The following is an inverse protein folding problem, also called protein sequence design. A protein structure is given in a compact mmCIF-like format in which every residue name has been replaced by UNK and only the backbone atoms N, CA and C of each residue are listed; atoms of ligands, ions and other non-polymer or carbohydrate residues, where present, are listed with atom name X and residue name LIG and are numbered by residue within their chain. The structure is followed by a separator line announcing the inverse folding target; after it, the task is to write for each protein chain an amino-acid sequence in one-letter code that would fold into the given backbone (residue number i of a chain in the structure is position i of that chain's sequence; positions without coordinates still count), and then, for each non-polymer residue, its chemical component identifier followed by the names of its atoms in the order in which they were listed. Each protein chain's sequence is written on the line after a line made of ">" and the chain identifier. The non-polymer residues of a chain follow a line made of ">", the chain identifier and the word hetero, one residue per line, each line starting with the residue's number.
data_IF_450717385447
#
_entry.id   IF_450717385447
#
_cell.length_a   1.000
_cell.length_b   1.000
_cell.length_c   1.000
_cell.angle_alpha   90.00
_cell.angle_beta   90.00
_cell.angle_gamma   90.00
#
_symmetry.space_group_name_H-M   'P 1'
#
loop_
_entity.id
_entity.type
_entity.pdbx_description
1 polymer ?
#
# COMPACT_ATOMS: atom_id res chain seq x y z
N UNK A 1 52.36 77.88 -21.77
CA UNK A 1 53.04 76.79 -21.92
C UNK A 1 52.98 76.49 -20.10
N UNK A 2 52.34 75.55 -19.84
CA UNK A 2 52.59 74.64 -18.68
C UNK A 2 52.26 73.03 -19.09
N UNK A 3 52.76 72.26 -19.00
CA UNK A 3 52.71 70.68 -19.24
C UNK A 3 52.08 69.86 -17.88
N UNK A 4 50.74 69.29 -17.61
CA UNK A 4 50.31 69.25 -16.89
C UNK A 4 50.24 67.41 -16.80
N UNK A 5 50.85 67.16 -16.24
CA UNK A 5 51.21 65.40 -16.08
C UNK A 5 49.72 65.17 -15.49
N UNK A 6 49.28 64.13 -16.06
CA UNK A 6 47.77 62.72 -15.66
C UNK A 6 48.76 61.79 -15.27
N UNK A 7 48.38 61.84 -13.76
CA UNK A 7 48.80 60.61 -13.08
C UNK A 7 47.51 59.40 -13.44
N UNK A 8 48.23 57.99 -14.21
CA UNK A 8 47.25 57.09 -14.70
C UNK A 8 47.35 56.49 -13.17
N UNK A 9 46.22 56.13 -12.23
CA UNK A 9 45.72 55.21 -10.96
C UNK A 9 44.96 53.73 -11.92
N UNK A 10 46.21 53.02 -11.77
CA UNK A 10 45.59 51.47 -11.99
C UNK A 10 44.87 51.10 -10.60
N UNK A 11 43.12 50.60 -10.90
CA UNK A 11 42.79 49.85 -10.18
C UNK A 11 42.95 48.34 -10.32
N UNK A 12 43.59 47.60 -9.23
CA UNK A 12 43.09 46.00 -9.47
C UNK A 12 41.99 45.98 -8.70
N UNK A 13 41.29 44.97 -9.40
CA UNK A 13 39.90 45.06 -9.23
C UNK A 13 40.38 43.37 -8.70
N UNK A 14 40.79 43.08 -7.17
CA UNK A 14 40.05 41.55 -7.23
C UNK A 14 39.02 40.85 -7.16
N UNK A 15 39.10 40.03 -7.92
CA UNK A 15 37.92 38.91 -8.14
C UNK A 15 37.69 37.92 -7.47
N UNK A 16 37.09 38.18 -6.49
CA UNK A 16 36.58 36.96 -5.79
C UNK A 16 36.03 36.00 -6.20
N UNK A 17 36.27 34.75 -7.06
CA UNK A 17 35.61 33.73 -7.23
C UNK A 17 35.16 32.95 -5.92
N UNK A 18 33.65 33.29 -5.81
CA UNK A 18 32.97 32.44 -4.57
C UNK A 18 32.79 31.20 -5.36
N UNK A 19 33.64 30.28 -5.39
CA UNK A 19 33.06 28.44 -5.57
C UNK A 19 31.83 28.08 -4.85
N UNK A 20 30.26 28.48 -5.13
CA UNK A 20 28.97 27.79 -4.88
C UNK A 20 28.96 25.52 -5.24
N UNK A 21 29.91 25.73 -4.02
CA UNK A 21 29.55 24.39 -3.87
C UNK A 21 27.80 24.04 -4.72
N UNK A 22 27.84 22.67 -5.34
CA UNK A 22 26.83 22.40 -6.03
C UNK A 22 25.89 20.87 -4.69
N UNK A 23 25.20 22.03 -3.83
CA UNK A 23 24.16 20.98 -2.76
C UNK A 23 24.25 19.91 -3.54
N UNK A 24 24.13 18.32 -2.94
CA UNK A 24 24.21 17.16 -3.38
C UNK A 24 22.69 16.97 -3.03
N UNK A 25 22.16 16.84 -3.87
CA UNK A 25 20.69 16.05 -4.24
C UNK A 25 20.98 14.74 -3.58
N UNK A 26 20.73 14.21 -2.36
CA UNK A 26 20.57 12.57 -2.36
C UNK A 26 19.27 12.24 -2.79
N UNK A 27 19.48 12.27 -4.09
CA UNK A 27 18.71 10.98 -5.03
C UNK A 27 18.93 10.33 -3.97
N UNK A 28 17.48 9.53 -3.30
CA UNK A 28 17.02 8.06 -2.57
C UNK A 28 16.64 7.18 -4.07
N UNK A 29 18.12 7.13 -3.89
CA UNK A 29 17.71 5.46 -5.21
C UNK A 29 17.02 4.70 -4.25
N UNK A 30 15.72 4.01 -3.97
CA UNK A 30 14.76 2.94 -3.71
C UNK A 30 15.26 2.14 -4.55
N UNK A 31 16.30 1.55 -4.27
CA UNK A 31 17.06 0.10 -4.88
C UNK A 31 15.53 -0.71 -5.28
N UNK A 32 14.93 -1.21 -6.50
CA UNK A 32 14.28 -1.88 -6.65
C UNK A 32 14.87 -3.36 -5.72
N UNK A 33 14.00 -3.73 -4.84
CA UNK A 33 14.56 -4.96 -4.41
C UNK A 33 14.97 -6.18 -5.54
N UNK A 34 15.89 -6.69 -5.38
CA UNK A 34 15.90 -7.54 -6.33
C UNK A 34 15.22 -9.18 -6.32
N UNK A 35 14.32 -9.36 -7.14
CA UNK A 35 13.84 -10.65 -7.17
C UNK A 35 14.29 -11.89 -7.24
N UNK A 36 14.17 -12.80 -5.68
CA UNK A 36 14.37 -13.73 -5.64
C UNK A 36 13.78 -14.70 -5.32
N UNK A 37 13.69 -15.56 -5.20
CA UNK A 37 13.10 -17.01 -4.64
C UNK A 37 12.81 -16.77 -3.06
N UNK A 38 11.51 -17.21 -2.98
CA UNK A 38 11.36 -17.07 -1.54
C UNK A 38 10.73 -18.39 -0.77
N UNK A 39 11.06 -18.89 0.51
CA UNK A 39 10.36 -19.72 1.39
C UNK A 39 10.03 -19.10 2.29
N UNK A 40 8.07 -18.93 2.22
CA UNK A 40 7.73 -18.52 3.87
C UNK A 40 7.14 -19.15 4.89
N UNK A 41 7.68 -19.96 5.72
CA UNK A 41 6.44 -20.16 6.66
C UNK A 41 5.01 -19.46 6.93
N UNK A 42 3.93 -20.51 7.43
CA UNK A 42 3.06 -19.33 7.69
C UNK A 42 2.45 -18.05 8.21
N UNK A 43 3.66 -18.21 8.83
CA UNK A 43 3.32 -16.32 10.25
C UNK A 43 4.28 -15.46 9.51
N UNK A 44 5.22 -16.29 8.65
CA UNK A 44 6.33 -15.17 8.02
C UNK A 44 5.55 -13.89 6.76
N UNK A 45 6.80 -13.18 6.67
CA UNK A 45 6.47 -11.81 5.99
C UNK A 45 6.01 -10.60 6.70
N UNK A 46 5.65 -9.41 5.61
CA UNK A 46 5.30 -8.22 6.37
C UNK A 46 4.08 -8.04 7.02
N UNK A 47 3.63 -8.54 8.76
CA UNK A 47 2.66 -8.40 9.42
C UNK A 47 2.40 -6.88 9.68
N UNK A 48 1.22 -6.83 9.32
CA UNK A 48 0.21 -5.65 9.60
C UNK A 48 -0.81 -5.73 10.10
N UNK A 49 -1.37 -4.88 10.68
CA UNK A 49 -2.94 -4.65 11.37
C UNK A 49 -3.77 -3.24 10.84
N UNK A 50 -4.22 -3.24 10.18
CA UNK A 50 -5.45 -2.15 9.59
C UNK A 50 -5.50 -1.02 10.97
N UNK A 51 -5.20 -0.02 10.48
CA UNK A 51 -5.58 0.64 11.40
C UNK A 51 -7.04 1.56 11.59
N UNK A 52 -7.75 1.44 12.38
CA UNK A 52 -9.33 2.21 12.46
C UNK A 52 -9.03 3.71 12.02
N UNK A 53 -10.28 4.08 11.44
CA UNK A 53 -10.52 4.94 10.87
C UNK A 53 -11.35 6.06 12.24
N UNK A 54 -11.16 7.38 12.34
CA UNK A 54 -11.97 8.22 13.66
C UNK A 54 -13.37 8.03 13.50
N UNK A 55 -13.69 7.81 14.20
CA UNK A 55 -15.37 7.71 14.17
C UNK A 55 -16.30 6.51 13.31
N UNK A 56 -15.39 5.65 13.10
CA UNK A 56 -16.00 4.32 11.93
C UNK A 56 -15.48 2.97 12.90
N UNK A 57 -16.88 2.50 13.07
CA UNK A 57 -16.59 1.05 13.75
C UNK A 57 -15.90 0.29 12.92
N UNK A 58 -14.81 -0.69 13.41
CA UNK A 58 -14.34 -1.28 13.13
C UNK A 58 -13.37 -2.30 13.78
N UNK A 59 -13.23 -4.10 13.46
CA UNK A 59 -12.29 -4.53 14.35
C UNK A 59 -10.62 -4.49 13.18
N UNK A 60 -9.52 -4.48 13.65
CA UNK A 60 -8.31 -3.94 13.25
C UNK A 60 -8.16 -5.82 12.93
N UNK A 61 -8.10 -6.04 11.45
CA UNK A 61 -7.51 -7.67 10.53
C UNK A 61 -6.31 -7.26 11.08
N UNK A 62 -5.75 -8.73 10.89
CA UNK A 62 -4.47 -8.52 10.70
C UNK A 62 -4.04 -9.34 9.23
N UNK A 63 -3.52 -8.68 8.44
CA UNK A 63 -3.07 -9.50 7.07
C UNK A 63 -0.96 -9.41 7.09
N UNK A 64 -0.74 -10.76 6.22
CA UNK A 64 0.60 -10.74 6.15
C UNK A 64 0.99 -10.74 4.33
N UNK A 65 1.84 -9.45 4.37
CA UNK A 65 2.18 -8.92 2.56
C UNK A 65 2.97 -10.72 2.61
N UNK A 66 3.08 -11.33 1.46
CA UNK A 66 4.39 -12.29 1.49
C UNK A 66 5.19 -12.20 0.11
N UNK A 67 4.62 -11.63 -0.80
CA UNK A 67 4.84 -11.77 -2.12
C UNK A 67 4.89 -10.41 -2.40
N UNK A 68 5.77 -9.72 -2.61
CA UNK A 68 5.39 -8.23 -3.27
C UNK A 68 6.53 -7.59 -4.06
N UNK A 69 6.60 -6.44 -4.67
CA UNK A 69 8.08 -5.78 -5.23
C UNK A 69 8.87 -5.18 -4.64
N UNK A 70 8.04 -4.97 -2.96
CA UNK A 70 8.66 -4.06 -1.90
C UNK A 70 9.78 -5.25 -1.12
N UNK A 71 9.36 -6.24 -0.88
CA UNK A 71 9.54 -7.15 -0.41
C UNK A 71 11.25 -8.08 -1.40
N UNK A 72 10.84 -8.50 -2.25
CA UNK A 72 12.03 -8.81 -3.02
C UNK A 72 11.81 -10.17 -3.45
N UNK A 73 10.04 -10.27 -3.78
CA UNK A 73 9.57 -11.10 -3.84
C UNK A 73 9.23 -11.39 -5.56
N UNK A 74 7.91 -10.76 -6.52
CA UNK A 74 7.44 -10.39 -7.50
C UNK A 74 6.91 -9.02 -7.87
N UNK A 75 7.56 -9.01 -8.92
CA UNK A 75 7.09 -7.46 -10.34
C UNK A 75 5.87 -7.74 -10.36
N UNK A 76 5.35 -8.91 -10.49
CA UNK A 76 4.11 -8.87 -11.39
C UNK A 76 2.79 -9.68 -10.69
N UNK A 77 3.08 -9.73 -9.32
CA UNK A 77 1.72 -10.16 -8.90
C UNK A 77 2.16 -10.02 -6.82
N UNK A 78 0.88 -10.07 -6.69
CA UNK A 78 1.49 -9.47 -4.96
C UNK A 78 0.34 -10.92 -3.76
N UNK A 79 0.87 -11.49 -3.52
CA UNK A 79 0.49 -12.73 -2.37
C UNK A 79 0.39 -12.70 -1.11
N UNK A 80 -0.66 -12.71 -0.50
CA UNK A 80 -0.59 -12.67 1.03
C UNK A 80 -1.80 -13.29 1.79
N UNK A 81 -2.11 -13.06 2.54
CA UNK A 81 -2.87 -13.95 3.71
C UNK A 81 -3.77 -12.83 4.39
N UNK A 82 -4.97 -12.57 5.01
CA UNK A 82 -5.66 -11.75 6.31
C UNK A 82 -6.43 -12.92 6.93
N UNK A 83 -6.59 -12.21 8.19
CA UNK A 83 -7.67 -13.08 9.30
C UNK A 83 -8.66 -12.04 9.46
N UNK A 84 -9.57 -12.88 9.26
CA UNK A 84 -11.45 -11.87 9.01
C UNK A 84 -11.77 -12.55 10.37
N UNK A 85 -11.98 -11.78 11.40
CA UNK A 85 -12.63 -12.48 12.73
C UNK A 85 -14.16 -12.69 12.98
N UNK A 86 -14.89 -13.91 13.71
CA UNK A 86 -16.42 -13.60 13.48
C UNK A 86 -16.96 -12.20 13.47
N UNK A 87 -18.05 -12.35 12.41
CA UNK A 87 -18.37 -10.42 12.00
C UNK A 87 -17.89 -9.93 10.99
N UNK A 88 -16.03 -10.35 11.10
CA UNK A 88 -15.52 -9.32 10.24
C UNK A 88 -15.80 -9.49 9.09
N UNK A 89 -15.41 -7.82 8.37
CA UNK A 89 -16.35 -7.40 7.09
C UNK A 89 -14.85 -6.64 6.29
N UNK A 90 -15.05 -7.75 4.48
CA UNK A 90 -14.03 -7.05 3.47
C UNK A 90 -14.99 -6.12 3.69
N UNK A 91 -14.84 -4.80 3.07
CA UNK A 91 -15.78 -3.55 2.72
C UNK A 91 -16.05 -3.66 1.08
N UNK A 92 -17.24 -3.18 0.46
CA UNK A 92 -17.12 -2.99 -0.56
C UNK A 92 -16.00 -2.70 -1.55
N UNK A 93 -15.84 -3.28 -2.41
CA UNK A 93 -14.53 -2.87 -3.18
C UNK A 93 -14.49 -2.84 -4.58
N UNK A 94 -13.71 -2.36 -5.35
CA UNK A 94 -13.16 -2.62 -6.54
C UNK A 94 -11.62 -2.42 -6.31
N UNK A 95 -11.19 -3.53 -7.57
CA UNK A 95 -8.96 -3.38 -8.18
C UNK A 95 -9.51 -2.90 -9.41
N UNK A 96 -9.11 -1.16 -10.15
CA UNK A 96 -9.55 -0.85 -11.34
C UNK A 96 -8.32 -1.62 -11.85
N UNK A 97 -7.05 -2.15 -11.69
CA UNK A 97 -6.17 -2.25 -12.17
C UNK A 97 -5.63 -3.86 -12.36
N UNK A 98 -6.02 -4.74 -11.60
CA UNK A 98 -6.06 -5.85 -11.48
C UNK A 98 -7.15 -7.20 -11.15
N UNK A 99 -7.04 -8.04 -11.77
CA UNK A 99 -7.99 -9.68 -11.03
C UNK A 99 -7.15 -10.16 -9.91
N UNK A 100 -8.12 -10.39 -8.98
CA UNK A 100 -7.93 -11.66 -7.59
C UNK A 100 -8.36 -12.47 -7.82
N UNK A 101 -7.80 -13.49 -7.00
CA UNK A 101 -8.13 -14.81 -6.37
C UNK A 101 -8.25 -14.28 -4.93
N UNK A 102 -9.56 -14.55 -4.55
CA UNK A 102 -9.57 -14.84 -3.07
C UNK A 102 -9.81 -16.18 -2.86
N UNK A 103 -9.50 -16.94 -2.00
CA UNK A 103 -9.37 -18.30 -1.46
C UNK A 103 -9.41 -18.77 0.18
N UNK A 104 -10.84 -18.87 0.61
CA UNK A 104 -11.21 -19.46 1.69
C UNK A 104 -10.97 -20.31 2.06
N UNK A 105 -9.48 -20.27 3.38
CA UNK A 105 -8.96 -21.91 3.82
C UNK A 105 -9.88 -22.14 4.26
N UNK A 106 -11.00 -21.68 5.21
CA UNK A 106 -11.72 -22.16 6.31
C UNK A 106 -12.89 -21.32 6.35
N UNK A 107 -13.61 -21.76 7.27
CA UNK A 107 -14.64 -20.96 7.87
C UNK A 107 -16.03 -20.85 6.98
N UNK A 108 -16.81 -19.57 7.07
CA UNK A 108 -18.02 -19.23 6.45
C UNK A 108 -18.89 -17.88 5.80
N UNK A 109 -18.29 -17.69 5.00
CA UNK A 109 -18.68 -16.20 4.28
C UNK A 109 -20.05 -16.18 3.70
N UNK A 110 -20.17 -14.95 3.67
CA UNK A 110 -21.40 -14.35 2.55
C UNK A 110 -20.62 -13.54 1.67
N UNK A 111 -20.25 -13.62 0.43
CA UNK A 111 -19.69 -12.60 -0.38
C UNK A 111 -20.65 -12.50 -1.36
N UNK A 112 -20.57 -11.23 -1.48
CA UNK A 112 -21.17 -10.73 -2.69
C UNK A 112 -20.43 -10.13 -4.05
N UNK A 113 -20.67 -10.79 -5.35
CA UNK A 113 -19.26 -10.30 -6.22
C UNK A 113 -20.21 -9.72 -7.38
N UNK A 114 -20.27 -8.61 -8.21
CA UNK A 114 -21.04 -7.54 -8.88
C UNK A 114 -22.41 -7.75 -8.29
N UNK A 115 -23.36 -8.39 -8.58
CA UNK A 115 -24.41 -8.10 -8.22
C UNK A 115 -25.02 -9.76 -8.24
N UNK A 116 -24.17 -10.48 -7.30
CA UNK A 116 -24.80 -11.51 -6.92
C UNK A 116 -23.75 -12.03 -5.48
N UNK A 117 -24.97 -12.72 -4.64
CA UNK A 117 -24.32 -12.66 -3.35
C UNK A 117 -24.65 -14.03 -2.97
N UNK A 118 -23.78 -14.99 -2.51
CA UNK A 118 -23.35 -16.47 -2.39
C UNK A 118 -23.04 -16.39 -0.90
N UNK A 119 -23.78 -17.67 -0.44
CA UNK A 119 -22.63 -18.47 0.93
C UNK A 119 -21.94 -19.30 0.50
N UNK A 120 -20.86 -19.35 1.07
CA UNK A 120 -19.34 -19.93 0.88
C UNK A 120 -18.96 -20.76 2.07
N UNK A 121 -17.92 -21.75 2.31
CA UNK A 121 -16.94 -22.89 3.16
C UNK A 121 -16.25 -22.13 2.50
N UNK A 122 -15.09 -22.85 3.75
CA UNK A 122 -13.64 -22.91 3.99
C UNK A 122 -13.49 -24.12 2.41
N UNK A 123 -12.08 -23.77 1.92
CA UNK A 123 -12.08 -24.78 0.27
C UNK A 123 -12.68 -23.58 -0.92
N UNK A 124 -13.06 -22.68 -0.74
CA UNK A 124 -14.32 -21.86 -1.96
C UNK A 124 -12.53 -20.84 -2.39
N UNK A 125 -13.06 -20.84 -3.70
CA UNK A 125 -12.32 -19.92 -4.69
C UNK A 125 -12.94 -18.54 -5.01
N UNK A 126 -12.95 -17.62 -4.92
CA UNK A 126 -13.04 -16.25 -5.83
C UNK A 126 -12.55 -15.83 -6.30
N UNK A 127 -13.25 -16.10 -8.10
CA UNK A 127 -12.25 -15.11 -9.03
C UNK A 127 -12.88 -13.55 -9.20
N UNK A 128 -12.03 -12.72 -9.14
CA UNK A 128 -12.69 -11.04 -9.37
C UNK A 128 -12.05 -10.98 -10.42
N UNK A 129 -12.39 -10.33 -11.36
CA UNK A 129 -11.89 -10.01 -12.24
C UNK A 129 -11.65 -8.01 -12.21
N UNK A 130 -10.66 -7.79 -12.44
CA UNK A 130 -10.86 -6.04 -12.32
C UNK A 130 -11.66 -5.47 -12.55
N UNK A 131 -11.62 -4.04 -11.90
CA UNK A 131 -13.17 -3.37 -11.82
C UNK A 131 -14.51 -3.90 -11.24
N UNK A 132 -14.37 -5.46 -10.85
CA UNK A 132 -15.49 -5.89 -10.47
C UNK A 132 -15.78 -6.15 -8.84
N UNK A 133 -16.23 -5.55 -8.38
CA UNK A 133 -16.92 -5.08 -7.04
C UNK A 133 -16.97 -6.44 -6.27
N UNK A 134 -16.47 -6.36 -4.94
CA UNK A 134 -16.37 -7.45 -4.02
C UNK A 134 -16.63 -6.98 -2.61
N UNK A 135 -17.65 -8.14 -1.91
CA UNK A 135 -17.68 -7.63 -0.30
C UNK A 135 -17.55 -9.21 0.21
N UNK A 136 -17.32 -9.37 1.19
CA UNK A 136 -17.13 -10.61 2.16
C UNK A 136 -17.27 -10.39 3.75
N UNK A 137 -18.07 -11.25 4.55
CA UNK A 137 -18.66 -11.00 5.48
C UNK A 137 -18.51 -12.22 6.36
N UNK A 138 -17.39 -12.49 7.38
CA UNK A 138 -17.65 -13.72 7.67
C UNK A 138 -19.16 -13.80 9.07
N UNK A 139 -19.91 -15.11 8.46
CA UNK A 139 -21.09 -15.46 9.06
C UNK A 139 -20.66 -16.76 9.87
N UNK A 140 -19.44 -17.12 10.48
CA UNK A 140 -19.10 -18.32 11.10
C UNK A 140 -19.03 -18.01 12.52
N UNK A 141 -18.58 -18.68 13.34
CA UNK A 141 -18.17 -18.48 14.45
C UNK A 141 -16.59 -18.52 14.80
N UNK A 142 -16.42 -18.93 13.90
CA UNK A 142 -14.44 -18.78 13.88
C UNK A 142 -14.01 -17.74 12.43
N UNK A 143 -12.26 -17.35 13.08
CA UNK A 143 -12.04 -16.84 12.55
C UNK A 143 -11.63 -17.22 10.72
N UNK A 144 -12.17 -16.34 9.66
CA UNK A 144 -11.52 -16.69 8.32
C UNK A 144 -10.24 -16.71 8.04
N UNK A 145 -9.31 -17.67 7.49
CA UNK A 145 -7.96 -17.24 7.26
C UNK A 145 -8.40 -17.59 5.47
N UNK A 146 -7.89 -16.03 5.01
CA UNK A 146 -7.89 -15.86 3.33
C UNK A 146 -6.78 -15.95 3.22
N UNK A 147 -6.58 -16.22 2.01
CA UNK A 147 -5.91 -15.94 1.13
C UNK A 147 -5.73 -15.26 -0.03
N UNK A 148 -5.14 -13.74 -0.71
CA UNK A 148 -5.39 -13.13 -1.67
C UNK A 148 -4.48 -12.97 -2.69
N UNK A 149 -4.76 -13.09 -3.70
CA UNK A 149 -3.48 -12.98 -4.97
C UNK A 149 -3.97 -12.18 -6.12
N UNK A 150 -3.01 -10.76 -5.79
CA UNK A 150 -4.01 -9.90 -7.10
C UNK A 150 -2.41 -10.37 -8.46
N UNK A 151 -2.76 -9.79 -9.71
CA UNK A 151 -2.44 -10.32 -11.22
C UNK A 151 -1.29 -9.26 -11.18
N UNK A 152 -1.59 -8.10 -10.26
CA UNK A 152 -0.95 -7.27 -10.83
C UNK A 152 -0.43 -5.92 -9.06
N UNK A 153 0.54 -5.58 -9.12
CA UNK A 153 1.09 -4.54 -8.00
C UNK A 153 0.16 -3.57 -8.20
N UNK A 154 -0.04 -2.71 -6.87
CA UNK A 154 -0.38 -1.47 -6.48
C UNK A 154 -1.52 -1.23 -5.31
N UNK A 155 -2.14 -2.25 -5.03
CA UNK A 155 -3.22 -2.59 -3.76
C UNK A 155 -2.42 -2.61 -2.75
N UNK A 156 -1.19 -3.40 -2.22
CA UNK A 156 -0.23 -3.18 -1.55
C UNK A 156 0.48 -2.08 -0.80
N UNK A 157 0.50 -1.07 -1.59
CA UNK A 157 0.44 0.31 -1.31
C UNK A 157 -0.10 0.79 -0.41
N UNK A 158 -1.01 0.35 -1.02
CA UNK A 158 -2.60 1.16 -0.32
C UNK A 158 -2.67 0.38 0.91
N UNK A 159 -2.63 -1.01 1.24
CA UNK A 159 -2.42 -1.32 2.25
C UNK A 159 -1.34 -1.08 3.71
N UNK A 160 -0.56 -0.76 2.52
CA UNK A 160 0.70 0.16 3.91
C UNK A 160 0.60 1.10 4.27
N UNK A 161 -0.12 2.02 3.73
CA UNK A 161 -0.57 2.87 3.83
C UNK A 161 -1.64 3.11 4.97
N UNK A 162 -2.57 2.19 5.01
CA UNK A 162 -4.13 2.39 5.83
C UNK A 162 -3.38 1.55 6.95
N UNK A 163 -2.51 0.69 7.03
CA UNK A 163 -2.08 -0.13 8.29
C UNK A 163 -0.78 0.16 8.76
N UNK A 164 -0.37 -0.54 9.78
CA UNK A 164 0.78 -0.39 10.33
C UNK A 164 1.54 -2.02 11.00
N UNK A 165 2.71 -1.79 11.49
CA UNK A 165 2.97 -3.18 11.40
C UNK A 165 2.78 -3.46 12.64
N UNK A 166 2.77 -4.75 12.53
CA UNK A 166 2.00 -5.13 14.15
C UNK A 166 2.68 -4.95 15.28
N UNK A 167 4.19 -4.80 15.31
CA UNK A 167 5.02 -4.51 16.19
C UNK A 167 4.76 -2.97 16.56
N UNK A 168 3.85 -2.13 15.95
CA UNK A 168 3.90 -0.76 16.29
C UNK A 168 3.12 -0.57 16.92
N UNK A 169 2.90 0.62 17.54
CA UNK A 169 1.61 1.29 18.13
C UNK A 169 0.38 1.47 17.23
N UNK A 170 -0.51 0.61 17.19
CA UNK A 170 -1.78 1.01 16.41
C UNK A 170 -2.70 2.44 16.86
N UNK A 171 -2.26 3.51 15.77
CA UNK A 171 -2.94 5.02 15.90
C UNK A 171 -3.85 4.83 15.10
N UNK A 172 -5.55 5.64 15.26
CA UNK A 172 -6.08 5.71 14.42
C UNK A 172 -5.48 6.61 12.97
N UNK A 173 -6.04 5.95 11.95
CA UNK A 173 -6.11 7.75 10.74
C UNK A 173 -7.26 8.32 11.18
N UNK A 174 -7.16 9.55 10.96
CA UNK A 174 -8.27 10.50 10.99
C UNK A 174 -9.02 10.80 9.79
N UNK A 175 -10.20 10.80 9.33
CA UNK A 175 -10.69 11.25 8.64
C UNK A 175 -10.21 11.87 7.27
N UNK A 176 -9.55 12.43 7.50
CA UNK A 176 -8.70 13.93 6.65
C UNK A 176 -7.38 12.79 5.90
N UNK A 177 -6.63 12.16 6.47
CA UNK A 177 -5.52 11.20 6.32
C UNK A 177 -6.29 9.93 5.44
N UNK A 178 -7.23 9.32 5.96
CA UNK A 178 -7.93 8.14 5.33
C UNK A 178 -8.38 8.86 3.88
N UNK A 179 -8.98 9.59 3.90
CA UNK A 179 -9.68 10.23 2.33
C UNK A 179 -8.13 10.94 1.30
N UNK A 180 -7.24 11.24 1.54
CA UNK A 180 -5.87 11.57 0.80
C UNK A 180 -5.31 10.45 0.70
N UNK A 181 -5.28 9.32 1.66
CA UNK A 181 -4.87 7.80 0.89
C UNK A 181 -5.69 7.59 0.11
N UNK A 182 -7.07 7.57 -0.06
CA UNK A 182 -7.69 7.00 -0.73
C UNK A 182 -7.97 7.42 -2.48
N UNK A 183 -7.95 8.94 -2.01
CA UNK A 183 -7.10 9.69 -3.10
C UNK A 183 -6.03 9.05 -4.12
N UNK A 184 -5.20 8.97 -3.27
CA UNK A 184 -3.87 8.92 -3.79
C UNK A 184 -3.67 7.55 -4.16
N UNK A 185 -4.63 6.73 -3.80
CA UNK A 185 -4.65 5.03 -4.81
C UNK A 185 -5.59 4.91 -5.18
N UNK A 186 -6.55 5.51 -5.84
CA UNK A 186 -7.59 5.14 -6.60
C UNK A 186 -7.65 4.13 -7.46
N UNK A 187 -6.31 4.79 -7.77
CA UNK A 187 -5.90 4.15 -9.12
C UNK A 187 -5.83 2.23 -8.93
N UNK A 188 -5.57 1.66 -7.32
CA UNK A 188 -5.16 0.04 -7.24
C UNK A 188 -6.82 -0.19 -6.22
N UNK A 189 -7.80 1.06 -5.58
CA UNK A 189 -8.71 0.63 -5.46
C UNK A 189 -9.66 1.69 -5.24
N UNK A 190 -10.74 0.86 -5.15
CA UNK A 190 -12.02 1.92 -5.21
C UNK A 190 -13.07 1.65 -4.27
N UNK A 191 -13.67 2.08 -2.70
CA UNK A 191 -14.55 1.78 -2.08
C UNK A 191 -16.04 2.72 -2.68
N UNK A 192 -16.53 1.87 -2.37
CA UNK A 192 -17.91 1.90 -2.70
C UNK A 192 -19.26 2.02 -1.60
N UNK A 193 -20.02 3.29 -2.14
CA UNK A 193 -21.01 2.93 -0.61
C UNK A 193 -22.16 1.68 -0.64
N UNK A 194 -22.63 1.63 0.48
CA UNK A 194 -22.90 0.35 1.20
C UNK A 194 -24.11 0.25 0.38
#
# INVERSE_FOLDING_TARGET
>A
MRIIHLALAVCVVAAVSGASSPAATKESTTSASKVAPLILEKDEGERRVWRPVEGLEGQPGLFILKVDPQNGGSSHLVFGTEDLPPGGKIIRHRHPGSDEILFLQNGRAKVSLGDRVRGVHGGATIFIPANTSIAVTNIGTDAINAVFIFSAPGFEDFMRAESALESQKLLPLSKAEDAEIMKRHAHAVIYEAP
#
